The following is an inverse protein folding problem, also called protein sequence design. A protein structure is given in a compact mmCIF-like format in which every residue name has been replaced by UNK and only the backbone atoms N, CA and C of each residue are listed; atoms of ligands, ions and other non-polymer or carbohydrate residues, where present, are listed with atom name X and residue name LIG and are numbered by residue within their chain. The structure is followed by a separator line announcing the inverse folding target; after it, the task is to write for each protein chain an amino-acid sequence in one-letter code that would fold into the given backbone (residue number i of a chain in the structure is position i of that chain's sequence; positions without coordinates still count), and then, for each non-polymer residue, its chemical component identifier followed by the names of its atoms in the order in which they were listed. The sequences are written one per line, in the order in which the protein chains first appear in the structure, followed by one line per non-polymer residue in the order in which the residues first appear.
data_IF_087560839944
#
_entry.id   IF_087560839944
#
_cell.length_a   1.000
_cell.length_b   1.000
_cell.length_c   1.000
_cell.angle_alpha   90.00
_cell.angle_beta   90.00
_cell.angle_gamma   90.00
#
_symmetry.space_group_name_H-M   'P 1'
#
loop_
_entity.id
_entity.type
_entity.pdbx_description
1 polymer ?
#
# COMPACT_ATOMS: atom_id res chain seq x y z
N UNK A 1 20.46 77.73 -4.82
CA UNK A 1 20.97 77.00 -4.00
C UNK A 1 19.92 75.94 -3.56
N UNK A 2 19.63 74.88 -4.06
CA UNK A 2 18.29 73.94 -3.97
C UNK A 2 18.81 72.74 -3.78
N UNK A 3 19.12 72.16 -2.31
CA UNK A 3 19.54 70.95 -1.98
C UNK A 3 18.43 70.15 -2.34
N UNK A 4 18.66 69.31 -3.40
CA UNK A 4 17.70 67.66 -3.46
C UNK A 4 18.17 66.68 -3.06
N UNK A 5 17.82 66.29 -2.23
CA UNK A 5 17.71 65.02 -1.10
C UNK A 5 17.80 63.59 -1.98
N UNK A 6 18.92 63.03 -1.58
CA UNK A 6 19.39 61.79 -2.11
C UNK A 6 18.27 60.42 -1.88
N UNK A 7 17.11 60.96 -0.78
CA UNK A 7 16.81 59.50 -0.19
C UNK A 7 15.63 58.51 -0.46
N UNK A 8 15.40 59.01 -2.14
CA UNK A 8 13.83 58.48 -2.38
C UNK A 8 13.77 57.34 -3.49
N UNK A 9 15.26 57.36 -4.15
CA UNK A 9 15.17 55.63 -4.91
C UNK A 9 15.34 54.14 -4.76
N UNK A 10 15.19 54.13 -3.61
CA UNK A 10 15.33 53.10 -2.98
C UNK A 10 14.43 51.76 -3.05
N UNK A 11 13.17 52.52 -2.60
CA UNK A 11 11.77 51.75 -2.31
C UNK A 11 11.25 50.73 -3.24
N UNK A 12 11.50 50.76 -4.70
CA UNK A 12 10.79 49.95 -5.72
C UNK A 12 11.45 49.03 -6.26
N UNK A 13 13.05 49.08 -6.80
CA UNK A 13 13.77 47.76 -7.13
C UNK A 13 13.54 46.97 -6.21
N UNK A 14 14.25 46.76 -4.53
CA UNK A 14 14.46 46.34 -3.34
C UNK A 14 13.17 45.23 -3.47
N UNK A 15 12.25 46.05 -3.26
CA UNK A 15 11.00 45.25 -3.33
C UNK A 15 10.02 43.93 -4.08
N UNK A 16 10.64 44.37 -5.28
CA UNK A 16 10.33 43.27 -6.58
C UNK A 16 11.88 42.05 -6.29
N UNK A 17 12.57 42.44 -6.18
CA UNK A 17 14.05 41.51 -6.01
C UNK A 17 13.47 40.40 -4.69
N UNK A 18 12.66 41.38 -3.61
CA UNK A 18 12.44 40.60 -1.99
C UNK A 18 11.42 39.85 -1.75
N UNK A 19 10.34 40.28 -3.51
CA UNK A 19 9.74 38.83 -3.46
C UNK A 19 9.85 37.71 -4.31
N UNK A 20 10.75 38.03 -5.27
CA UNK A 20 11.57 37.28 -6.27
C UNK A 20 11.88 36.27 -4.96
N UNK A 21 12.93 36.17 -4.02
CA UNK A 21 13.59 36.02 -3.31
C UNK A 21 12.39 34.91 -2.30
N UNK A 22 11.61 35.72 -1.98
CA UNK A 22 10.54 34.64 -1.13
C UNK A 22 10.13 33.93 -2.01
N UNK A 23 9.69 33.92 -2.88
CA UNK A 23 8.84 32.69 -4.37
C UNK A 23 9.56 31.99 -4.13
N UNK A 24 10.98 32.33 -4.55
CA UNK A 24 12.04 31.16 -5.16
C UNK A 24 12.58 30.46 -3.60
N UNK A 25 12.82 31.28 -2.22
CA UNK A 25 12.69 30.24 -0.94
C UNK A 25 11.40 29.64 -0.59
N UNK A 26 10.44 30.15 -0.61
CA UNK A 26 9.02 29.21 -0.70
C UNK A 26 9.23 27.81 -1.32
N UNK A 27 9.59 27.86 -2.77
CA UNK A 27 9.58 26.82 -3.77
C UNK A 27 10.56 25.68 -3.14
N UNK A 28 11.75 25.94 -2.92
CA UNK A 28 12.90 25.41 -2.42
C UNK A 28 12.95 24.95 -0.82
N UNK A 29 11.44 25.15 -0.63
CA UNK A 29 11.13 23.97 0.71
C UNK A 29 11.63 22.28 0.34
N UNK A 30 12.51 22.01 0.62
CA UNK A 30 13.16 20.10 0.17
C UNK A 30 11.76 19.50 0.73
N UNK A 31 11.05 18.71 0.06
CA UNK A 31 9.89 17.82 0.71
C UNK A 31 10.93 16.53 0.27
N UNK A 32 10.48 15.66 0.96
CA UNK A 32 11.09 14.25 1.31
C UNK A 32 10.36 13.99 0.23
N UNK A 33 11.00 13.42 -0.83
CA UNK A 33 10.66 12.62 -1.94
C UNK A 33 10.37 10.67 -1.30
N UNK A 34 8.80 10.83 -0.61
CA UNK A 34 8.47 9.66 -0.38
C UNK A 34 8.28 8.46 -1.89
N UNK A 35 8.92 7.98 -2.22
CA UNK A 35 8.97 7.01 -2.75
C UNK A 35 6.77 6.40 -2.82
N UNK A 36 6.76 6.44 -3.92
CA UNK A 36 5.43 5.69 -3.82
C UNK A 36 5.39 3.86 -3.72
N UNK A 37 4.16 4.07 -2.57
CA UNK A 37 4.15 2.38 -2.06
C UNK A 37 4.15 1.28 -3.27
N UNK A 38 4.64 0.27 -3.55
CA UNK A 38 4.53 -0.90 -3.94
C UNK A 38 2.99 -1.49 -4.30
N UNK A 39 2.27 -1.02 -4.93
CA UNK A 39 1.06 -1.59 -5.22
C UNK A 39 1.43 -3.07 -5.50
N UNK A 40 0.55 -3.71 -4.52
CA UNK A 40 1.02 -5.12 -4.66
C UNK A 40 -0.52 -6.52 -5.28
N UNK A 41 0.15 -7.13 -6.44
CA UNK A 41 -1.02 -7.67 -7.65
C UNK A 41 -0.46 -9.08 -7.14
N UNK A 42 0.31 -9.61 -6.19
CA UNK A 42 0.10 -10.90 -6.46
C UNK A 42 0.70 -11.31 -5.22
N UNK A 43 0.33 -12.55 -4.37
CA UNK A 43 1.27 -13.31 -3.28
C UNK A 43 0.10 -13.63 -2.01
N UNK A 44 0.57 -14.00 -1.11
CA UNK A 44 -0.47 -14.18 -0.08
C UNK A 44 0.20 -14.56 1.42
N UNK A 45 -0.41 -14.03 2.39
CA UNK A 45 -0.05 -13.47 4.14
C UNK A 45 -0.74 -15.24 4.54
N UNK A 46 0.13 -16.11 5.09
CA UNK A 46 -0.18 -17.70 5.56
C UNK A 46 -0.35 -17.37 7.29
N UNK A 47 -0.67 -17.13 7.34
CA UNK A 47 -1.20 -17.40 9.35
C UNK A 47 -2.09 -18.82 10.09
N UNK A 48 -0.33 -18.98 10.95
CA UNK A 48 -0.88 -20.13 11.71
C UNK A 48 -1.41 -19.66 12.66
N UNK A 49 -3.13 -20.93 13.49
CA UNK A 49 -3.36 -20.88 14.34
C UNK A 49 -2.36 -20.32 15.87
N UNK A 50 -1.67 -21.02 15.80
CA UNK A 50 -0.21 -21.17 17.07
C UNK A 50 0.59 -19.56 16.28
N UNK A 51 0.49 -18.77 15.78
CA UNK A 51 1.44 -17.93 15.19
C UNK A 51 2.70 -18.48 14.47
N UNK A 52 3.53 -19.50 14.85
CA UNK A 52 4.36 -20.15 14.61
C UNK A 52 4.22 -20.69 12.87
N UNK A 53 5.64 -20.77 12.25
CA UNK A 53 5.82 -20.98 10.80
C UNK A 53 4.88 -20.51 9.98
N UNK A 54 4.25 -18.98 10.16
CA UNK A 54 3.60 -18.26 9.44
C UNK A 54 4.45 -17.64 8.85
N UNK A 55 4.06 -17.11 6.96
CA UNK A 55 4.85 -17.07 6.23
C UNK A 55 4.27 -15.85 5.22
N UNK A 56 4.81 -15.04 4.46
CA UNK A 56 4.50 -13.95 3.73
C UNK A 56 5.13 -14.40 2.14
N UNK A 57 4.45 -14.02 1.51
CA UNK A 57 4.90 -13.54 -0.29
C UNK A 57 4.11 -12.12 -1.18
N UNK A 58 4.72 -12.05 -1.40
CA UNK A 58 4.57 -10.42 -2.08
C UNK A 58 5.04 -10.17 -2.79
N UNK A 59 4.43 -9.39 -4.10
CA UNK A 59 4.46 -9.52 -5.65
C UNK A 59 3.91 -7.87 -6.41
N UNK A 60 4.78 -7.21 -6.58
CA UNK A 60 4.44 -6.08 -7.65
C UNK A 60 5.28 -5.76 -8.68
N UNK A 61 5.15 -4.84 -9.55
CA UNK A 61 5.79 -4.55 -10.61
C UNK A 61 7.38 -4.06 -9.98
N UNK A 62 8.06 -4.92 -10.82
CA UNK A 62 9.83 -4.74 -10.36
C UNK A 62 10.12 -5.07 -8.90
N UNK A 63 9.02 -5.97 -7.78
CA UNK A 63 9.45 -6.28 -6.81
C UNK A 63 8.58 -7.33 -6.59
N UNK A 64 9.46 -8.04 -5.54
CA UNK A 64 8.94 -9.22 -4.71
C UNK A 64 9.37 -9.06 -3.40
N UNK A 65 8.76 -9.86 -2.32
CA UNK A 65 9.52 -10.18 -1.13
C UNK A 65 8.65 -11.29 -0.34
N UNK A 66 9.63 -11.96 0.32
CA UNK A 66 8.73 -13.19 1.26
C UNK A 66 9.87 -14.02 2.22
N UNK A 67 9.30 -14.24 3.27
CA UNK A 67 9.74 -15.49 4.00
C UNK A 67 8.69 -15.77 5.22
N UNK A 68 9.35 -16.57 5.64
CA UNK A 68 9.05 -17.55 7.16
C UNK A 68 9.46 -16.62 8.35
N UNK A 69 8.40 -16.58 9.05
CA UNK A 69 8.11 -15.76 10.41
C UNK A 69 7.07 -16.33 11.59
N UNK A 70 7.43 -15.99 12.77
CA UNK A 70 6.04 -16.00 13.55
C UNK A 70 5.20 -14.42 13.06
N UNK A 71 4.38 -15.46 13.19
CA UNK A 71 2.89 -13.83 13.25
C UNK A 71 2.58 -13.95 14.16
N UNK A 72 1.35 -13.08 15.03
CA UNK A 72 0.73 -13.12 15.49
C UNK A 72 -0.12 -14.64 15.56
N UNK A 73 -0.80 -15.11 16.78
CA UNK A 73 -1.23 -16.34 16.87
C UNK A 73 -2.62 -16.12 16.34
N UNK A 74 -3.19 -16.68 15.80
CA UNK A 74 -4.49 -16.28 14.91
C UNK A 74 -6.01 -16.28 16.07
N UNK A 75 -7.18 -15.26 15.29
CA UNK A 75 -7.75 -15.42 15.61
C UNK A 75 -8.78 -16.58 16.86
N UNK A 76 -9.39 -15.71 17.81
CA UNK A 76 -9.87 -17.23 18.79
C UNK A 76 -10.97 -17.50 17.96
N UNK A 77 -11.53 -18.79 18.13
CA UNK A 77 -12.73 -18.94 17.67
C UNK A 77 -14.22 -18.81 17.80
N UNK A 78 -14.73 -18.52 17.14
CA UNK A 78 -16.34 -17.93 16.58
C UNK A 78 -17.28 -18.83 16.33
N UNK A 79 -18.35 -18.45 16.90
CA UNK A 79 -19.69 -18.87 16.99
C UNK A 79 -20.53 -19.28 15.53
N UNK A 80 -21.47 -19.70 15.42
CA UNK A 80 -22.90 -19.60 14.36
C UNK A 80 -23.42 -18.07 14.68
N UNK A 81 -23.84 -17.64 13.62
CA UNK A 81 -24.84 -16.09 13.92
C UNK A 81 -23.67 -15.14 14.51
N UNK A 82 -22.29 -15.27 14.70
CA UNK A 82 -21.63 -14.35 15.02
C UNK A 82 -21.09 -13.44 14.05
N UNK A 83 -21.14 -11.90 14.04
CA UNK A 83 -20.60 -11.06 12.98
C UNK A 83 -18.82 -11.54 13.17
N UNK A 84 -17.78 -11.84 12.13
CA UNK A 84 -16.81 -11.93 12.19
C UNK A 84 -16.07 -10.80 11.41
N UNK A 85 -14.78 -10.23 11.90
CA UNK A 85 -14.43 -9.35 11.48
C UNK A 85 -12.34 -9.78 11.39
N UNK A 86 -12.02 -9.81 10.30
CA UNK A 86 -10.76 -10.05 9.97
C UNK A 86 -9.52 -9.18 10.22
N UNK A 87 -10.47 -7.52 10.28
CA UNK A 87 -9.28 -6.66 10.28
C UNK A 87 -8.58 -7.12 11.26
N UNK A 88 -7.00 -6.67 11.10
CA UNK A 88 -5.92 -6.67 12.51
C UNK A 88 -4.86 -6.12 11.75
N UNK A 89 -3.88 -5.82 12.20
CA UNK A 89 -2.37 -5.68 12.12
C UNK A 89 -1.88 -7.30 12.08
N UNK A 90 -1.29 -7.62 10.82
CA UNK A 90 0.03 -8.74 11.11
C UNK A 90 1.11 -8.45 11.08
N UNK A 91 2.13 -8.72 12.10
CA UNK A 91 3.37 -8.62 11.99
C UNK A 91 4.13 -10.03 12.03
N UNK A 92 5.15 -10.42 10.77
CA UNK A 92 5.75 -11.47 10.81
C UNK A 92 6.85 -10.79 10.91
N UNK A 93 7.56 -11.24 11.79
CA UNK A 93 8.78 -11.16 12.51
C UNK A 93 9.66 -12.64 12.23
N UNK A 94 10.52 -12.34 11.74
CA UNK A 94 11.48 -13.84 11.34
C UNK A 94 12.41 -13.87 12.47
N UNK A 95 11.98 -14.96 12.93
CA UNK A 95 12.84 -15.62 14.37
C UNK A 95 13.68 -16.95 13.61
N UNK A 96 14.88 -16.47 14.63
CA UNK A 96 15.59 -18.17 14.77
C UNK A 96 14.97 -19.68 15.18
N UNK A 97 14.78 -20.22 14.79
CA UNK A 97 15.78 -21.08 13.31
C UNK A 97 14.90 -20.57 12.26
N UNK A 98 13.90 -19.74 12.12
CA UNK A 98 13.28 -20.02 10.72
C UNK A 98 14.09 -18.85 9.47
N UNK A 99 13.97 -19.45 8.76
CA UNK A 99 14.65 -19.44 7.68
C UNK A 99 14.86 -18.28 6.76
N UNK A 100 16.09 -17.58 6.36
CA UNK A 100 16.13 -16.60 6.04
C UNK A 100 15.56 -16.65 4.32
N UNK A 101 14.46 -15.20 4.47
CA UNK A 101 14.09 -14.95 3.00
C UNK A 101 14.96 -13.84 1.97
N UNK A 102 14.16 -13.24 1.39
CA UNK A 102 14.74 -12.13 0.44
C UNK A 102 13.81 -11.58 -0.17
N UNK A 103 14.03 -10.39 -1.06
CA UNK A 103 13.10 -9.18 -1.83
C UNK A 103 14.12 -9.21 -3.45
N UNK A 104 13.26 -9.25 -4.05
CA UNK A 104 13.97 -8.57 -5.52
C UNK A 104 13.11 -7.62 -5.80
N UNK A 105 14.50 -6.67 -6.19
CA UNK A 105 13.80 -5.15 -6.55
C UNK A 105 14.74 -5.60 -7.80
N UNK A 106 13.93 -5.06 -9.07
CA UNK A 106 14.32 -4.54 -10.25
C UNK A 106 15.01 -5.83 -11.09
N UNK A 107 14.79 -7.04 -10.82
CA UNK A 107 15.63 -8.05 -11.23
C UNK A 107 16.99 -8.92 -10.25
N UNK A 108 17.15 -7.29 -9.34
CA UNK A 108 18.44 -8.08 -8.32
C UNK A 108 17.66 -8.54 -6.90
N UNK A 109 18.34 -9.52 -6.46
CA UNK A 109 17.45 -10.36 -5.58
C UNK A 109 18.68 -10.56 -4.61
N UNK A 110 17.99 -10.14 -3.04
CA UNK A 110 19.24 -9.80 -1.70
C UNK A 110 18.34 -11.05 -0.96
N UNK A 111 19.48 -11.63 -0.47
CA UNK A 111 19.03 -12.93 0.93
C UNK A 111 18.83 -11.41 2.63
N UNK A 112 17.61 -11.54 2.82
CA UNK A 112 17.51 -10.72 4.11
C UNK A 112 16.56 -11.68 5.15
N UNK A 113 16.58 -11.11 6.22
CA UNK A 113 15.07 -11.15 7.50
C UNK A 113 14.69 -10.12 7.28
N UNK A 114 13.41 -10.48 6.76
CA UNK A 114 12.53 -9.42 6.23
C UNK A 114 11.29 -9.57 6.98
N UNK A 115 11.53 -8.06 7.71
CA UNK A 115 10.18 -8.40 8.87
C UNK A 115 9.25 -7.62 7.98
N UNK A 116 7.41 -7.98 8.49
CA UNK A 116 6.73 -7.31 7.68
C UNK A 116 5.65 -7.12 8.50
N UNK A 117 5.02 -6.07 8.05
CA UNK A 117 3.69 -5.64 9.27
C UNK A 117 2.96 -5.41 8.44
N UNK A 118 1.21 -5.41 7.93
CA UNK A 118 0.26 -5.46 7.37
C UNK A 118 -0.84 -4.88 8.17
N UNK A 119 -1.39 -3.87 8.16
CA UNK A 119 -2.46 -3.55 8.18
C UNK A 119 -3.74 -3.98 7.22
N UNK A 120 -4.88 -4.38 7.96
CA UNK A 120 -5.75 -5.14 7.08
C UNK A 120 -6.93 -4.54 7.57
N UNK A 121 -7.97 -4.30 6.60
CA UNK A 121 -9.63 -4.31 6.91
C UNK A 121 -9.97 -4.79 6.00
N UNK A 122 -10.74 -5.66 6.42
CA UNK A 122 -11.50 -6.86 6.24
C UNK A 122 -12.93 -6.47 6.36
N UNK A 123 -14.23 -6.98 5.33
CA UNK A 123 -15.43 -6.72 5.51
C UNK A 123 -16.07 -7.85 6.16
N UNK A 124 -16.57 -7.38 7.51
CA UNK A 124 -17.32 -8.44 8.08
C UNK A 124 -18.23 -8.93 7.57
N UNK A 125 -18.20 -10.46 8.01
CA UNK A 125 -19.46 -11.55 7.49
C UNK A 125 -19.83 -11.88 8.85
N UNK A 126 -21.21 -12.88 8.33
CA UNK A 126 -21.87 -13.51 9.65
C UNK A 126 -21.65 -14.98 9.32
N UNK A 127 -20.97 -15.56 10.28
CA UNK A 127 -20.61 -17.48 10.00
C UNK A 127 -22.05 -18.04 10.23
N UNK A 128 -22.09 -18.45 9.18
CA UNK A 128 -22.89 -19.29 8.89
C UNK A 128 -23.21 -20.55 9.36
N UNK A 129 -24.00 -22.01 9.49
CA UNK A 129 -24.02 -22.90 9.79
C UNK A 129 -23.91 -23.97 8.97
N UNK A 130 -22.51 -23.92 8.48
CA UNK A 130 -21.66 -24.78 7.63
C UNK A 130 -21.00 -26.01 8.34
N UNK A 131 -21.14 -27.31 7.54
CA UNK A 131 -20.64 -28.82 7.63
C UNK A 131 -19.18 -28.22 8.12
N UNK A 132 -18.29 -29.31 8.69
CA UNK A 132 -16.44 -29.55 8.48
C UNK A 132 -15.74 -29.10 7.11
N UNK A 133 -14.81 -27.96 7.30
CA UNK A 133 -14.20 -28.41 5.69
C UNK A 133 -14.76 -26.96 4.83
N UNK A 134 -15.84 -26.25 5.76
CA UNK A 134 -16.09 -24.52 4.93
C UNK A 134 -15.28 -24.20 4.85
N UNK A 135 -14.47 -22.80 3.58
CA UNK A 135 -14.05 -21.98 4.00
C UNK A 135 -14.61 -20.77 4.22
N UNK A 136 -14.90 -19.78 4.85
CA UNK A 136 -14.94 -18.19 4.57
C UNK A 136 -14.65 -17.64 3.94
N UNK A 137 -14.43 -16.74 3.20
CA UNK A 137 -13.92 -16.07 2.30
C UNK A 137 -14.68 -14.36 2.44
N UNK A 138 -13.93 -13.65 2.42
CA UNK A 138 -14.39 -11.73 2.54
C UNK A 138 -13.28 -11.57 1.97
N UNK A 139 -13.72 -10.47 1.34
CA UNK A 139 -12.81 -9.53 0.27
C UNK A 139 -11.70 -8.11 1.46
N UNK A 140 -10.80 -8.07 1.21
CA UNK A 140 -9.67 -7.04 1.97
C UNK A 140 -9.01 -5.96 1.41
N UNK A 141 -8.82 -4.90 1.81
CA UNK A 141 -7.61 -4.05 1.78
C UNK A 141 -6.40 -3.63 2.88
N UNK A 142 -5.51 -4.14 2.32
CA UNK A 142 -4.35 -3.89 3.29
C UNK A 142 -3.00 -2.37 2.93
N UNK A 143 -2.47 -1.97 3.84
CA UNK A 143 -1.46 -1.49 3.45
C UNK A 143 -0.30 -2.12 4.71
N UNK A 144 0.74 -2.19 4.37
CA UNK A 144 1.98 -2.59 4.95
C UNK A 144 2.94 -1.56 4.81
N UNK A 145 4.63 -2.00 5.40
CA UNK A 145 5.83 -1.73 5.94
C UNK A 145 6.21 -3.37 5.50
N UNK A 146 7.52 -3.34 4.77
CA UNK A 146 8.34 -4.33 5.01
C UNK A 146 9.80 -3.58 5.74
N UNK A 147 10.14 -4.10 5.97
CA UNK A 147 11.84 -3.68 6.06
C UNK A 147 13.28 -4.99 6.11
N UNK A 148 13.80 -4.78 5.42
CA UNK A 148 15.04 -5.75 5.40
C UNK A 148 16.55 -5.85 6.38
N UNK A 149 16.76 -6.73 6.98
CA UNK A 149 17.67 -6.71 7.66
C UNK A 149 18.97 -7.76 7.77
N UNK A 150 20.42 -7.72 7.59
CA UNK A 150 21.24 -8.10 6.89
C UNK A 150 21.42 -9.57 8.28
N UNK A 151 21.11 -9.19 9.43
CA UNK A 151 21.24 -10.11 10.04
C UNK A 151 19.85 -10.61 11.00
N UNK A 152 20.12 -11.70 11.88
CA UNK A 152 18.74 -11.89 12.61
C UNK A 152 18.50 -11.08 13.46
N UNK A 153 16.98 -10.89 13.30
CA UNK A 153 16.57 -9.98 14.62
C UNK A 153 16.63 -10.58 16.15
N UNK A 154 17.00 -11.66 16.18
CA UNK A 154 17.23 -12.38 17.58
C UNK A 154 19.10 -12.04 18.27
N UNK A 155 19.69 -10.75 17.25
CA UNK A 155 20.37 -10.46 17.71
C UNK A 155 20.71 -9.04 18.96
N UNK A 156 20.75 -9.46 19.86
CA UNK A 156 21.01 -8.55 20.96
C UNK A 156 21.56 -7.07 20.56
N UNK A 157 21.71 -6.39 19.48
CA UNK A 157 22.08 -5.58 18.71
C UNK A 157 21.19 -4.48 17.80
N UNK A 158 21.11 -2.99 18.06
CA UNK A 158 19.64 -2.37 17.59
C UNK A 158 20.19 -2.63 15.62
N UNK A 159 19.57 -3.59 15.22
CA UNK A 159 19.58 -3.24 13.48
C UNK A 159 18.72 -2.08 13.07
N UNK A 160 19.42 -2.07 11.86
CA UNK A 160 19.21 -0.59 10.72
C UNK A 160 18.74 -1.02 9.62
N UNK A 161 17.82 -1.23 9.48
CA UNK A 161 16.97 -1.96 8.38
C UNK A 161 18.13 -1.46 6.89
N UNK A 162 18.37 -2.10 5.92
CA UNK A 162 19.08 -1.61 4.52
C UNK A 162 18.05 -1.26 3.94
N UNK A 163 17.19 -1.63 3.60
CA UNK A 163 15.72 -1.52 2.78
C UNK A 163 14.52 -1.60 3.77
N UNK A 164 13.41 -0.55 2.97
CA UNK A 164 12.35 -0.59 3.58
C UNK A 164 11.52 0.23 2.17
N UNK A 165 9.90 -0.65 2.34
CA UNK A 165 9.27 -0.94 1.26
C UNK A 165 7.56 -0.28 2.19
N UNK A 166 6.91 0.76 1.69
CA UNK A 166 5.15 0.76 1.71
C UNK A 166 4.98 -0.16 0.58
N UNK A 167 4.00 -0.62 0.67
CA UNK A 167 3.21 -1.79 0.20
C UNK A 167 1.85 -1.34 0.65
N UNK A 168 0.78 -1.51 -0.74
CA UNK A 168 -0.60 -1.65 -0.77
C UNK A 168 -1.39 -2.50 -1.31
N UNK A 169 -2.76 -3.01 -0.84
CA UNK A 169 -2.70 -4.59 -1.90
C UNK A 169 -4.08 -4.60 -1.42
N UNK A 170 -5.14 -5.40 -1.80
CA UNK A 170 -6.63 -6.26 -1.64
C UNK A 170 -6.21 -7.56 -2.58
N UNK A 171 -7.62 -8.04 -2.08
CA UNK A 171 -7.73 -9.43 -2.22
C UNK A 171 -8.67 -10.20 -1.42
N UNK A 172 -8.42 -11.27 -1.57
CA UNK A 172 -9.80 -12.12 -0.58
C UNK A 172 -9.19 -12.96 1.09
N UNK A 173 -9.63 -12.81 2.18
CA UNK A 173 -8.75 -13.23 3.02
C UNK A 173 -9.99 -14.91 3.26
N UNK A 174 -9.62 -16.04 3.61
CA UNK A 174 -10.02 -17.43 3.73
C UNK A 174 -9.29 -17.66 4.81
N UNK A 175 -10.91 -17.74 5.91
CA UNK A 175 -10.59 -19.23 7.29
C UNK A 175 -11.41 -20.14 6.85
N UNK A 176 -10.49 -21.09 6.68
CA UNK A 176 -11.35 -22.66 6.98
C UNK A 176 -11.33 -23.22 8.39
N UNK A 177 -12.70 -22.82 9.28
CA UNK A 177 -12.30 -23.35 10.48
C UNK A 177 -12.60 -25.06 11.02
N UNK A 178 -12.06 -25.48 11.68
CA UNK A 178 -12.65 -27.07 12.25
C UNK A 178 -14.21 -26.34 13.18
N UNK A 179 -15.03 -27.53 13.06
CA UNK A 179 -16.22 -26.96 14.56
C UNK A 179 -15.68 -27.28 15.91
N UNK A 180 -16.26 -27.58 16.76
CA UNK A 180 -15.85 -28.12 17.89
C UNK A 180 -16.28 -29.62 18.34
N UNK A 181 -17.24 -29.97 17.52
CA UNK A 181 -17.82 -30.99 17.21
C UNK A 181 -18.66 -31.78 16.56
N UNK A 182 -19.69 -32.48 16.60
CA UNK A 182 -20.88 -32.87 15.55
C UNK A 182 -22.15 -32.19 16.05
N UNK A 183 -22.42 -31.87 17.67
CA UNK A 183 -23.05 -31.45 18.12
C UNK A 183 -23.57 -29.89 18.38
N UNK A 184 -21.80 -29.14 18.51
CA UNK A 184 -21.91 -27.95 18.81
C UNK A 184 -21.32 -27.36 17.20
N UNK A 185 -21.91 -26.42 16.75
CA UNK A 185 -21.92 -25.93 15.70
C UNK A 185 -20.93 -25.02 15.41
N UNK A 186 -20.41 -24.57 16.49
CA UNK A 186 -19.37 -23.23 16.96
C UNK A 186 -17.72 -23.88 16.22
N UNK A 187 -17.17 -22.99 15.62
CA UNK A 187 -15.59 -23.07 15.33
C UNK A 187 -14.60 -22.84 16.01
N UNK A 188 -13.59 -23.65 16.02
CA UNK A 188 -12.21 -24.07 16.77
C UNK A 188 -11.15 -22.86 16.72
N UNK A 189 -10.50 -22.85 17.65
CA UNK A 189 -9.02 -21.77 17.48
C UNK A 189 -8.10 -22.36 16.68
N UNK A 190 -8.67 -23.24 15.80
CA UNK A 190 -7.53 -23.77 14.97
C UNK A 190 -6.93 -23.84 13.94
N UNK A 191 -7.49 -22.71 12.98
CA UNK A 191 -7.89 -22.50 11.56
C UNK A 191 -6.15 -21.88 11.27
N UNK A 192 -6.42 -22.01 9.71
CA UNK A 192 -5.44 -20.93 9.16
C UNK A 192 -6.20 -20.39 8.24
N UNK A 193 -5.53 -18.98 8.55
CA UNK A 193 -6.03 -17.95 7.73
C UNK A 193 -5.46 -17.46 6.36
N UNK A 194 -5.34 -17.36 4.96
CA UNK A 194 -4.59 -17.16 4.38
C UNK A 194 -5.49 -15.33 3.67
N UNK A 195 -4.43 -14.68 3.37
CA UNK A 195 -4.70 -13.50 3.03
C UNK A 195 -4.61 -13.36 1.04
N UNK A 196 -5.57 -14.07 0.60
CA UNK A 196 -4.48 -14.16 -0.99
C UNK A 196 -4.87 -12.64 -1.56
N UNK A 197 -3.44 -12.28 -2.30
CA UNK A 197 -3.20 -11.02 -2.74
C UNK A 197 -3.90 -11.12 -4.13
N UNK A 198 -4.79 -9.69 -4.81
CA UNK A 198 -5.11 -10.25 -6.12
C UNK A 198 -4.86 -8.92 -6.76
N UNK A 199 -4.26 -8.78 -8.11
CA UNK A 199 -3.87 -7.98 -9.19
C UNK A 199 -5.41 -6.56 -9.13
N UNK A 200 -5.64 -5.38 -8.31
CA UNK A 200 -6.34 -4.61 -8.37
C UNK A 200 -6.97 -4.46 -9.81
N UNK A 201 -8.36 -4.64 -9.44
CA UNK A 201 -9.52 -4.49 -11.54
C UNK A 201 -8.72 -3.22 -12.12
N UNK A 202 -8.38 -3.86 -13.01
CA UNK A 202 -8.27 -2.69 -14.32
C UNK A 202 -9.18 -1.47 -13.92
N UNK A 203 -8.66 0.06 -13.90
CA UNK A 203 -9.48 0.47 -14.08
C UNK A 203 -9.88 1.26 -15.08
N UNK A 204 -11.27 0.63 -15.34
CA UNK A 204 -12.44 0.46 -16.87
C UNK A 204 -12.29 2.23 -16.97
N UNK A 205 -12.03 2.77 -18.29
CA UNK A 205 -12.21 4.42 -18.51
C UNK A 205 -13.83 4.78 -17.86
N UNK A 206 -13.55 5.12 -17.01
CA UNK A 206 -15.01 6.24 -16.49
C UNK A 206 -15.19 6.92 -18.10
N UNK A 207 -16.93 6.53 -18.09
CA UNK A 207 -17.54 7.46 -19.48
C UNK A 207 -16.91 9.27 -19.21
N UNK A 208 -16.89 9.30 -17.95
CA UNK A 208 -16.03 11.46 -18.35
C UNK A 208 -15.12 11.40 -18.61
N UNK A 209 -13.67 10.33 -18.90
CA UNK A 209 -12.58 10.52 -19.39
C UNK A 209 -12.90 10.54 -21.02
N UNK A 210 -13.95 9.71 -21.37
CA UNK A 210 -13.92 9.40 -22.84
C UNK A 210 -14.40 10.82 -23.11
N UNK A 211 -15.88 11.02 -22.52
CA UNK A 211 -16.37 12.78 -22.51
C UNK A 211 -15.86 13.84 -22.98
N UNK A 212 -14.44 14.31 -21.78
CA UNK A 212 -13.93 15.39 -22.00
C UNK A 212 -12.74 15.10 -22.97
N UNK A 213 -12.03 13.72 -23.55
CA UNK A 213 -11.30 13.86 -24.56
C UNK A 213 -12.16 13.94 -26.21
N UNK A 214 -12.88 13.62 -25.85
CA UNK A 214 -14.29 13.68 -27.13
C UNK A 214 -14.29 14.98 -27.17
N UNK A 215 -14.34 15.81 -25.84
CA UNK A 215 -15.05 17.41 -25.66
C UNK A 215 -14.41 18.54 -26.16
N UNK A 216 -12.92 18.05 -25.52
CA UNK A 216 -11.45 18.78 -26.29
C UNK A 216 -10.95 18.21 -27.35
N UNK A 217 -10.63 17.71 -28.30
CA UNK A 217 -10.72 17.19 -29.40
C UNK A 217 -12.01 18.40 -30.46
N UNK A 218 -12.99 18.34 -29.91
CA UNK A 218 -14.27 19.37 -30.49
C UNK A 218 -13.94 20.88 -30.01
N UNK A 219 -13.69 20.95 -29.55
CA UNK A 219 -12.80 22.26 -28.95
C UNK A 219 -11.88 22.75 -29.85
N UNK A 220 -10.31 21.80 -29.72
CA UNK A 220 -9.59 22.31 -31.05
C UNK A 220 -9.65 22.12 -32.24
N UNK A 221 -10.42 21.49 -32.98
CA UNK A 221 -10.77 21.31 -33.53
C UNK A 221 -11.94 22.95 -34.77
N UNK A 222 -12.57 23.11 -33.48
CA UNK A 222 -13.74 24.45 -33.22
C UNK A 222 -12.45 25.82 -33.46
N UNK A 223 -11.50 25.98 -32.46
CA UNK A 223 -10.83 26.16 -32.57
C UNK A 223 -9.67 27.06 -33.68
N UNK A 224 -8.92 25.77 -34.18
CA UNK A 224 -8.39 25.78 -35.79
C UNK A 224 -9.26 26.41 -37.11
N UNK A 225 -10.74 25.96 -36.97
CA UNK A 225 -11.21 26.26 -37.95
C UNK A 225 -11.69 28.18 -37.91
N UNK A 226 -12.03 28.49 -36.68
CA UNK A 226 -12.06 29.63 -36.24
C UNK A 226 -10.98 30.63 -36.51
N UNK A 227 -10.04 30.08 -36.33
CA UNK A 227 -8.09 31.09 -36.71
C UNK A 227 -7.61 31.01 -38.30
N UNK A 228 -8.21 29.97 -39.12
CA UNK A 228 -7.56 29.90 -40.45
C UNK A 228 -8.77 30.75 -41.23
N UNK A 229 -10.33 30.78 -40.43
CA UNK A 229 -11.45 31.60 -41.25
C UNK A 229 -11.27 33.73 -41.02
N UNK A 230 -10.19 33.95 -40.04
CA UNK A 230 -9.72 35.34 -40.00
C UNK A 230 -8.44 35.59 -40.41
N UNK A 231 -7.77 34.47 -41.11
CA UNK A 231 -6.43 34.78 -41.59
C UNK A 231 -6.98 35.33 -42.82
N UNK A 232 -8.09 35.02 -43.53
CA UNK A 232 -8.84 35.05 -44.86
C UNK A 232 -9.68 36.26 -45.51
N UNK A 233 -9.38 37.42 -44.36
CA UNK A 233 -10.27 38.37 -45.03
C UNK A 233 -9.05 39.70 -44.22
N UNK A 234 -8.16 39.30 -44.32
CA UNK A 234 -7.15 40.66 -45.10
C UNK A 234 -6.19 40.39 -46.38
#
# INVERSE_FOLDING_TARGET
MRKRTFTDRIKRGDMRLLRLIIVVTLMAVPRVAAADPFALTGGALFIQWDGYASSFTVSAAGFSAGGGANGPASYTGFNVGQAVDLSETYTFTPLTPVEEGGFTLNGTHENAFIMASFDIVAVPFVAGDFPNGHTFTTPFALTGLLRAFANPLSSTEPQTPFFTAEVTGSGIASISPSRYNTTNPDYLNRNTLIFTITAPAAATPEPASLALLGSGLLGMIGAARRRAHKGRVA
#
